data_IF_791521685663
#
_entry.id   IF_791521685663
#
_cell.length_a   1.000
_cell.length_b   1.000
_cell.length_c   1.000
_cell.angle_alpha   90.00
_cell.angle_beta   90.00
_cell.angle_gamma   90.00
#
_symmetry.space_group_name_H-M   'P 1'
#
loop_
_entity.id
_entity.type
_entity.pdbx_description
1 polymer ?
#
# COMPACT_ATOMS: atom_id res chain seq x y z
N UNK A 1 15.16 44.03 70.29
CA UNK A 1 15.40 43.25 69.18
C UNK A 1 14.46 42.78 68.89
N UNK A 2 13.58 43.00 67.50
CA UNK A 2 12.93 42.22 66.86
C UNK A 2 13.49 40.64 66.39
N UNK A 3 12.32 39.97 66.06
CA UNK A 3 12.73 38.80 65.19
C UNK A 3 12.23 39.19 63.36
N UNK A 4 13.00 38.56 62.38
CA UNK A 4 12.70 38.12 61.56
C UNK A 4 11.34 37.43 60.95
N UNK A 5 10.67 38.41 59.98
CA UNK A 5 9.69 37.90 59.52
C UNK A 5 10.30 37.17 57.96
N UNK A 6 9.40 36.32 58.12
CA UNK A 6 9.60 35.50 56.95
C UNK A 6 8.71 35.55 56.04
N UNK A 7 9.40 35.97 54.78
CA UNK A 7 8.88 36.50 53.39
C UNK A 7 7.97 34.98 53.05
N UNK A 8 6.79 35.04 52.36
CA UNK A 8 6.05 33.98 51.40
C UNK A 8 7.04 33.78 50.09
N UNK A 9 7.07 32.67 49.90
CA UNK A 9 7.82 31.94 48.76
C UNK A 9 7.17 31.81 47.31
N UNK A 10 7.06 33.04 46.67
CA UNK A 10 6.11 32.65 45.40
C UNK A 10 6.09 31.65 44.46
N UNK A 11 5.56 30.67 44.37
CA UNK A 11 5.18 29.72 43.69
C UNK A 11 5.04 30.24 42.14
N UNK A 12 6.11 29.93 41.57
CA UNK A 12 5.69 30.20 40.23
C UNK A 12 4.83 29.39 38.93
N UNK A 13 3.76 29.43 39.24
CA UNK A 13 2.76 28.43 38.26
C UNK A 13 3.25 28.77 36.92
N UNK A 14 4.07 27.88 36.23
CA UNK A 14 4.65 27.36 34.88
C UNK A 14 3.47 26.88 34.00
N UNK A 15 2.55 27.62 33.70
CA UNK A 15 1.54 27.48 32.53
C UNK A 15 2.53 27.15 31.67
N UNK A 16 2.52 25.67 31.25
CA UNK A 16 2.81 24.99 29.79
C UNK A 16 1.49 25.68 29.06
N UNK A 17 1.81 26.48 28.06
CA UNK A 17 0.86 27.14 27.38
C UNK A 17 1.08 25.92 25.83
N UNK A 18 0.47 24.87 26.12
CA UNK A 18 -0.06 23.93 24.86
C UNK A 18 -0.49 24.23 23.56
N UNK A 19 0.53 25.34 22.96
CA UNK A 19 0.23 25.59 21.33
C UNK A 19 -0.52 24.47 21.08
N UNK A 20 -1.71 24.48 20.94
CA UNK A 20 -2.44 23.73 20.27
C UNK A 20 -2.78 24.17 18.80
N UNK A 21 -1.76 24.08 17.70
CA UNK A 21 -1.65 24.30 16.65
C UNK A 21 -3.29 23.14 16.14
N UNK A 22 -4.19 24.06 15.44
CA UNK A 22 -5.08 23.72 15.02
C UNK A 22 -4.93 23.42 13.44
N UNK A 23 -3.98 21.53 13.27
CA UNK A 23 -3.95 21.77 11.78
C UNK A 23 -5.68 21.77 11.22
N UNK A 24 -5.76 22.60 10.63
CA UNK A 24 -7.11 22.10 10.03
C UNK A 24 -7.36 21.01 9.31
N UNK A 25 -8.01 20.01 9.34
CA UNK A 25 -7.45 18.60 9.37
C UNK A 25 -7.50 17.93 7.48
N UNK A 26 -6.54 17.66 6.73
CA UNK A 26 -6.19 17.65 5.48
C UNK A 26 -7.55 17.16 4.76
N UNK A 27 -7.84 17.94 3.80
CA UNK A 27 -9.13 16.71 3.10
C UNK A 27 -8.33 15.71 2.30
N UNK A 28 -8.76 14.32 2.60
CA UNK A 28 -8.02 12.97 1.89
C UNK A 28 -9.06 12.71 1.21
N UNK A 29 -8.97 12.15 0.40
CA UNK A 29 -10.10 11.07 -0.35
C UNK A 29 -9.25 9.46 -0.80
N UNK A 30 -9.73 8.76 -0.37
CA UNK A 30 -9.04 7.43 -0.29
C UNK A 30 -10.16 6.69 -2.12
N UNK A 31 -9.81 6.75 -2.73
CA UNK A 31 -10.34 6.22 -3.69
C UNK A 31 -10.38 4.52 -3.78
N UNK A 32 -11.01 3.99 -3.37
CA UNK A 32 -11.41 2.37 -3.25
C UNK A 32 -11.10 2.21 -1.64
N UNK A 33 -12.36 1.62 -1.11
CA UNK A 33 -12.54 1.63 0.50
C UNK A 33 -13.02 0.54 0.34
N UNK A 34 -12.01 -0.64 0.02
CA UNK A 34 -11.70 -1.77 0.26
C UNK A 34 -10.99 -1.93 1.68
N UNK A 35 -10.11 -3.68 1.49
CA UNK A 35 -9.77 -3.81 2.55
C UNK A 35 -8.29 -2.95 2.82
N UNK A 36 -7.89 -2.14 1.84
CA UNK A 36 -6.56 -1.51 2.20
C UNK A 36 -7.01 0.20 2.36
N UNK A 37 -7.80 0.28 1.50
CA UNK A 37 -8.41 1.83 1.59
C UNK A 37 -9.81 2.36 2.32
N UNK A 38 -9.70 1.18 3.35
CA UNK A 38 -10.75 1.25 4.23
C UNK A 38 -10.28 1.39 5.50
N UNK A 39 -9.38 0.29 5.51
CA UNK A 39 -8.37 0.81 6.54
C UNK A 39 -7.89 2.03 6.68
N UNK A 40 -6.80 2.54 5.93
CA UNK A 40 -6.50 3.68 5.77
C UNK A 40 -7.51 5.03 5.42
N UNK A 41 -8.90 5.24 5.60
CA UNK A 41 -9.86 6.08 5.60
C UNK A 41 -10.61 5.85 7.16
N UNK A 42 -10.64 4.63 7.50
CA UNK A 42 -11.30 4.50 8.93
C UNK A 42 -10.21 5.29 10.20
N UNK A 43 -8.92 5.24 9.44
CA UNK A 43 -7.39 5.25 10.81
C UNK A 43 -7.66 6.87 10.59
N UNK A 44 -7.40 7.62 9.50
CA UNK A 44 -7.25 8.88 8.87
C UNK A 44 -8.74 9.89 9.41
N UNK A 45 -9.64 9.04 9.19
CA UNK A 45 -11.16 10.25 9.69
C UNK A 45 -10.58 9.71 11.45
N UNK A 46 -10.87 8.91 12.15
CA UNK A 46 -10.87 8.71 13.19
C UNK A 46 -9.64 9.55 14.36
N UNK A 47 -8.53 10.02 13.29
CA UNK A 47 -7.74 10.74 13.77
C UNK A 47 -7.90 12.95 13.79
N UNK A 48 -9.33 12.63 12.85
CA UNK A 48 -10.00 14.12 13.23
C UNK A 48 -9.80 14.99 11.25
N UNK A 49 -9.27 14.20 10.37
CA UNK A 49 -9.13 14.69 9.04
C UNK A 49 -10.68 14.89 8.11
N UNK A 50 -10.74 15.75 7.59
CA UNK A 50 -11.77 15.51 6.63
C UNK A 50 -11.72 14.40 5.57
N UNK A 51 -12.11 13.20 6.04
CA UNK A 51 -12.40 11.94 5.10
C UNK A 51 -12.80 11.54 3.96
N UNK A 52 -13.25 11.33 2.59
CA UNK A 52 -13.99 11.20 1.66
C UNK A 52 -13.14 10.03 0.76
N UNK A 53 -14.23 8.99 0.80
CA UNK A 53 -14.19 7.64 -0.04
C UNK A 53 -14.99 7.41 -1.33
N UNK A 54 -14.46 6.67 -2.58
CA UNK A 54 -14.93 6.40 -3.47
C UNK A 54 -15.33 5.03 -3.50
N UNK A 55 -16.66 4.53 -3.15
CA UNK A 55 -16.94 3.30 -3.35
C UNK A 55 -18.23 2.88 -4.18
N UNK A 56 -18.88 1.42 -4.15
CA UNK A 56 -19.58 1.28 -4.74
C UNK A 56 -20.88 0.37 -4.31
N UNK A 57 -21.74 0.07 -4.48
CA UNK A 57 -22.34 -1.45 -4.38
C UNK A 57 -22.94 -1.22 -2.91
N UNK A 58 -23.63 -2.24 -2.02
CA UNK A 58 -23.68 -2.56 -0.81
C UNK A 58 -23.27 -2.14 0.44
N UNK A 59 -21.13 -2.00 -0.24
CA UNK A 59 -20.62 -1.31 0.59
C UNK A 59 -20.39 -0.35 1.18
N UNK A 60 -20.58 1.14 -0.50
CA UNK A 60 -21.18 2.17 -0.54
C UNK A 60 -22.33 2.40 0.81
N UNK A 61 -23.39 1.38 0.45
CA UNK A 61 -24.45 1.58 1.24
C UNK A 61 -24.08 2.30 2.51
N UNK A 62 -23.75 0.84 3.26
CA UNK A 62 -22.99 0.70 4.46
C UNK A 62 -22.48 1.00 5.25
N UNK A 63 -21.10 2.15 4.23
CA UNK A 63 -20.77 3.31 4.63
C UNK A 63 -21.27 4.10 4.72
N UNK A 64 -22.02 4.65 3.97
CA UNK A 64 -23.05 5.88 4.11
C UNK A 64 -23.96 6.07 5.26
N UNK A 65 -24.65 4.62 5.66
CA UNK A 65 -25.27 4.82 6.91
C UNK A 65 -24.88 4.71 8.39
N UNK A 66 -23.56 3.98 8.40
CA UNK A 66 -22.64 3.33 9.15
C UNK A 66 -21.56 4.32 9.57
N UNK A 67 -20.58 4.84 8.39
CA UNK A 67 -19.29 4.98 8.53
C UNK A 67 -18.63 3.40 8.43
N UNK A 68 -17.61 3.67 8.43
CA UNK A 68 -16.86 2.67 8.32
C UNK A 68 -16.17 1.99 9.34
N UNK A 69 -16.18 1.08 9.27
CA UNK A 69 -15.81 0.22 10.77
C UNK A 69 -14.62 -0.62 10.61
N UNK A 70 -13.87 -0.36 11.52
CA UNK A 70 -12.60 -0.84 11.64
C UNK A 70 -12.04 -1.91 12.84
N UNK A 71 -12.08 -3.15 12.81
CA UNK A 71 -11.93 -3.89 13.69
C UNK A 71 -10.35 -4.37 14.11
N UNK A 72 -9.53 -3.74 14.87
CA UNK A 72 -8.27 -3.48 15.17
C UNK A 72 -7.67 -4.25 16.75
N UNK A 73 -7.57 -5.47 16.73
CA UNK A 73 -7.47 -6.36 17.98
C UNK A 73 -9.12 -6.11 18.73
N UNK A 74 -8.95 -5.83 19.82
CA UNK A 74 -9.95 -5.93 20.69
C UNK A 74 -10.77 -4.50 20.09
N UNK A 75 -9.94 -3.65 20.01
CA UNK A 75 -11.04 -2.58 19.40
C UNK A 75 -11.54 -1.97 18.46
N UNK A 76 -12.25 -1.50 18.58
CA UNK A 76 -13.26 -1.28 17.26
C UNK A 76 -13.52 0.58 16.99
N UNK A 77 -12.50 0.66 15.52
CA UNK A 77 -12.33 2.09 15.59
C UNK A 77 -13.79 2.79 14.27
N UNK A 78 -14.57 3.82 14.05
CA UNK A 78 -15.41 4.16 13.68
C UNK A 78 -14.93 5.35 12.67
N UNK A 79 -14.76 5.19 11.45
CA UNK A 79 -14.16 6.24 10.88
C UNK A 79 -15.72 7.16 9.80
N UNK A 80 -16.01 8.53 10.21
CA UNK A 80 -16.92 8.66 9.77
C UNK A 80 -16.60 9.65 8.51
N UNK A 81 -16.80 9.01 7.25
CA UNK A 81 -16.22 9.22 6.19
C UNK A 81 -17.88 9.80 5.19
N UNK A 82 -17.45 10.76 4.27
CA UNK A 82 -18.15 10.97 2.76
C UNK A 82 -18.14 9.95 1.67
N UNK A 83 -19.30 9.24 1.93
CA UNK A 83 -18.94 7.98 0.95
C UNK A 83 -19.86 8.09 -0.48
N UNK A 84 -19.41 8.23 -1.90
CA UNK A 84 -19.96 8.53 -3.39
C UNK A 84 -19.25 7.11 -4.15
N UNK A 85 -20.18 6.85 -5.03
CA UNK A 85 -19.44 6.08 -6.02
C UNK A 85 -19.18 7.31 -7.45
N UNK A 86 -19.76 8.76 -6.86
CA UNK A 86 -19.51 9.57 -8.12
C UNK A 86 -18.32 10.43 -7.25
N UNK A 87 -16.98 10.73 -8.02
CA UNK A 87 -15.99 11.70 -7.41
C UNK A 87 -16.33 13.07 -7.20
N UNK A 88 -17.33 13.09 -8.26
CA UNK A 88 -17.69 14.53 -8.91
C UNK A 88 -18.56 15.49 -7.67
N UNK A 89 -19.12 14.20 -6.77
CA UNK A 89 -19.58 15.10 -5.64
C UNK A 89 -18.55 15.27 -4.27
N UNK A 90 -17.55 14.45 -4.57
CA UNK A 90 -16.81 14.97 -3.53
C UNK A 90 -16.08 15.65 -3.65
N UNK A 91 -15.81 16.63 -4.81
CA UNK A 91 -15.14 17.20 -5.46
C UNK A 91 -13.51 18.09 -5.33
N UNK A 92 -12.97 18.67 -5.47
CA UNK A 92 -11.50 18.56 -4.80
C UNK A 92 -10.72 18.15 -3.68
N UNK A 93 -9.70 17.79 -3.79
CA UNK A 93 -8.81 16.88 -2.44
C UNK A 93 -7.53 17.52 -2.30
N UNK A 94 -6.77 18.04 -1.39
CA UNK A 94 -5.68 17.94 -0.29
C UNK A 94 -4.91 17.56 -1.21
N UNK A 95 -5.30 15.71 -1.20
CA UNK A 95 -4.52 14.75 -1.24
C UNK A 95 -5.82 13.28 -1.59
N UNK A 96 -5.28 12.79 -2.81
CA UNK A 96 -5.91 11.43 -3.53
C UNK A 96 -4.65 9.88 -3.18
N UNK A 97 -5.63 9.31 -2.23
CA UNK A 97 -5.10 8.45 -1.73
C UNK A 97 -5.68 6.69 -2.73
N UNK A 98 -5.04 6.48 -4.30
CA UNK A 98 -5.53 5.15 -4.62
C UNK A 98 -5.76 3.82 -4.02
N UNK A 99 -6.50 3.34 -3.49
CA UNK A 99 -6.07 1.65 -3.06
C UNK A 99 -6.95 0.91 -3.93
N UNK A 100 -7.17 1.23 -5.02
CA UNK A 100 -7.91 -0.03 -5.85
C UNK A 100 -6.86 -0.86 -6.09
N UNK A 101 -7.21 -2.24 -6.16
CA UNK A 101 -6.17 -3.18 -7.11
C UNK A 101 -5.59 -2.27 -8.64
N UNK A 102 -4.65 -3.36 -8.76
CA UNK A 102 -3.56 -2.78 -9.99
C UNK A 102 -3.97 -3.01 -11.28
N UNK A 103 -5.09 -4.04 -11.29
CA UNK A 103 -6.07 -4.65 -12.78
C UNK A 103 -7.33 -3.39 -12.59
N UNK A 104 -7.48 -2.80 -11.78
CA UNK A 104 -8.69 -2.15 -11.61
C UNK A 104 -8.49 -0.13 -11.51
N UNK A 105 -7.17 0.38 -12.26
CA UNK A 105 -6.61 1.50 -11.83
C UNK A 105 -7.22 2.00 -12.88
N UNK A 106 -7.56 1.98 -14.32
CA UNK A 106 -8.15 2.50 -15.30
C UNK A 106 -9.42 3.07 -14.45
N UNK A 107 -10.28 2.28 -13.69
CA UNK A 107 -11.53 3.17 -13.43
C UNK A 107 -11.28 4.10 -12.49
N UNK A 108 -10.11 4.59 -11.46
CA UNK A 108 -9.22 5.86 -11.18
C UNK A 108 -8.89 6.48 -12.50
N UNK A 109 -8.22 6.64 -13.61
CA UNK A 109 -8.46 6.97 -14.38
C UNK A 109 -9.27 7.64 -14.95
N UNK A 110 -10.45 7.28 -15.39
CA UNK A 110 -11.81 7.46 -16.14
C UNK A 110 -12.23 8.57 -15.17
N UNK A 111 -12.85 8.91 -13.65
CA UNK A 111 -12.99 9.21 -12.80
C UNK A 111 -12.20 10.17 -11.76
N UNK A 112 -11.06 10.40 -12.17
CA UNK A 112 -10.19 10.85 -10.98
C UNK A 112 -10.17 12.72 -11.36
N UNK A 113 -10.56 13.31 -12.27
CA UNK A 113 -10.16 14.98 -12.42
C UNK A 113 -11.46 15.55 -11.58
N UNK A 114 -12.42 15.22 -11.39
CA UNK A 114 -12.72 16.11 -10.34
C UNK A 114 -12.36 16.30 -8.88
N UNK A 115 -11.49 14.82 -8.37
CA UNK A 115 -10.75 15.22 -7.09
C UNK A 115 -9.52 15.96 -6.59
N UNK A 116 -8.94 16.16 -8.11
CA UNK A 116 -7.57 16.84 -8.83
C UNK A 116 -7.87 18.28 -8.64
N UNK A 117 -7.40 19.27 -8.01
CA UNK A 117 -7.28 20.55 -7.73
C UNK A 117 -6.32 20.70 -8.12
N UNK A 118 -5.57 21.72 -8.67
CA UNK A 118 -4.32 22.29 -8.79
C UNK A 118 -2.81 21.81 -8.55
N UNK A 119 -2.48 21.15 -7.30
CA UNK A 119 -1.25 20.65 -6.67
C UNK A 119 -1.68 19.45 -5.70
N UNK A 120 -3.38 18.70 -6.45
CA UNK A 120 -3.27 17.54 -5.30
C UNK A 120 -2.56 16.23 -5.70
N UNK A 121 -1.38 16.27 -4.64
CA UNK A 121 -1.00 14.72 -4.61
C UNK A 121 -1.95 13.32 -5.35
N UNK A 122 -1.41 12.48 -5.68
CA UNK A 122 -1.95 11.32 -6.15
C UNK A 122 -1.22 9.86 -5.48
N UNK A 123 -1.79 9.48 -4.13
CA UNK A 123 -0.35 8.42 -3.57
C UNK A 123 -1.35 7.11 -4.39
N UNK A 124 -0.39 6.24 -5.03
CA UNK A 124 -0.81 5.01 -5.57
C UNK A 124 0.02 3.73 -4.45
N UNK A 125 -1.35 3.45 -4.03
CA UNK A 125 -1.22 2.30 -3.00
C UNK A 125 -1.30 1.17 -3.44
N UNK A 126 -0.59 0.13 -4.25
CA UNK A 126 -0.75 -1.18 -4.90
C UNK A 126 0.07 -1.91 -4.65
N UNK A 127 -0.15 -2.97 -4.41
CA UNK A 127 0.47 -4.25 -4.58
C UNK A 127 1.86 -4.57 -5.69
N UNK A 128 2.93 -4.99 -5.75
CA UNK A 128 3.63 -5.21 -6.39
C UNK A 128 4.15 -4.33 -7.76
N UNK A 129 4.67 -4.23 -9.14
CA UNK A 129 5.59 -3.65 -9.62
C UNK A 129 4.32 -2.01 -9.55
N UNK A 130 4.69 -1.27 -9.46
CA UNK A 130 3.62 -0.06 -9.82
C UNK A 130 3.38 0.56 -11.10
N UNK A 131 2.77 1.03 -11.96
CA UNK A 131 2.59 2.03 -13.27
C UNK A 131 3.58 2.89 -13.77
N UNK A 132 3.88 3.75 -12.32
CA UNK A 132 4.41 4.68 -12.24
C UNK A 132 6.08 4.25 -12.39
N UNK A 133 6.56 3.52 -12.29
CA UNK A 133 7.74 2.97 -11.71
C UNK A 133 9.07 3.46 -12.71
N UNK A 134 8.79 3.94 -13.80
CA UNK A 134 9.81 4.18 -14.89
C UNK A 134 9.67 5.80 -14.99
N UNK A 135 8.76 6.77 -13.87
CA UNK A 135 8.88 7.74 -13.61
C UNK A 135 9.83 8.45 -12.84
N UNK A 136 11.13 9.40 -12.47
CA UNK A 136 11.84 10.46 -12.40
C UNK A 136 13.22 9.42 -12.14
N UNK A 137 13.33 8.41 -12.15
CA UNK A 137 14.24 7.48 -12.28
C UNK A 137 16.01 8.58 -12.02
N UNK A 138 16.52 7.92 -11.00
CA UNK A 138 17.82 8.95 -10.50
C UNK A 138 18.55 8.05 -12.41
N UNK A 139 19.42 9.50 -12.89
CA UNK A 139 20.68 9.42 -13.86
C UNK A 139 21.59 7.88 -13.34
N UNK A 140 21.86 7.43 -14.08
CA UNK A 140 22.63 6.07 -14.17
C UNK A 140 22.01 4.68 -13.50
N UNK A 141 20.66 4.93 -13.00
CA UNK A 141 19.86 3.92 -13.01
C UNK A 141 19.45 3.26 -13.98
N UNK A 142 19.45 1.55 -14.44
CA UNK A 142 18.76 1.09 -15.90
C UNK A 142 17.65 1.16 -15.38
N UNK A 143 17.15 1.23 -16.93
CA UNK A 143 16.02 1.43 -17.44
C UNK A 143 15.53 0.24 -17.28
N UNK A 144 14.04 0.10 -16.46
CA UNK A 144 13.10 -0.83 -16.58
C UNK A 144 12.81 -1.27 -17.91
N UNK A 145 12.04 -3.05 -17.94
CA UNK A 145 11.33 -3.31 -19.14
C UNK A 145 10.24 -2.64 -19.54
N UNK A 146 9.81 -2.69 -20.80
CA UNK A 146 8.44 -2.03 -20.64
C UNK A 146 7.32 -2.84 -19.92
N UNK A 147 6.74 -1.59 -19.35
CA UNK A 147 5.45 -2.06 -18.11
C UNK A 147 4.44 -1.33 -18.37
N UNK A 148 4.07 -1.38 -19.99
CA UNK A 148 2.81 -1.14 -20.71
C UNK A 148 1.41 -1.43 -20.13
N UNK A 149 1.44 -2.78 -19.60
CA UNK A 149 0.71 -3.88 -19.42
C UNK A 149 -0.14 -3.29 -17.74
N UNK A 150 0.84 -2.47 -16.91
CA UNK A 150 0.54 -1.75 -16.30
C UNK A 150 -0.19 -0.55 -16.04
N UNK A 151 -0.21 0.04 -17.27
CA UNK A 151 -1.13 0.94 -17.93
C UNK A 151 -1.78 1.03 -19.28
N UNK A 152 -2.26 -0.08 -19.05
CA UNK A 152 -3.25 -0.21 -20.64
C UNK A 152 -3.69 0.68 -21.33
N UNK A 153 -2.88 1.28 -22.46
CA UNK A 153 -3.43 2.54 -23.30
C UNK A 153 -3.01 3.61 -22.53
N UNK A 154 -2.08 3.80 -21.58
CA UNK A 154 -1.65 4.74 -21.33
C UNK A 154 -2.88 5.68 -20.50
N UNK A 155 -3.89 5.52 -19.71
CA UNK A 155 -4.97 6.02 -19.38
C UNK A 155 -4.46 6.80 -17.86
N UNK A 156 -3.88 6.03 -17.12
CA UNK A 156 -3.40 7.00 -15.71
C UNK A 156 -2.20 7.53 -16.22
N UNK A 157 -1.52 7.40 -16.91
CA UNK A 157 -0.48 8.36 -17.76
C UNK A 157 -1.21 9.63 -17.71
N UNK A 158 -2.00 9.69 -18.72
CA UNK A 158 -3.04 10.82 -19.66
C UNK A 158 -3.83 11.40 -18.22
N UNK A 159 -4.34 10.61 -17.23
CA UNK A 159 -5.15 11.27 -15.96
C UNK A 159 -4.27 12.42 -14.89
N UNK A 160 -3.20 11.61 -14.76
CA UNK A 160 -2.46 12.00 -13.83
C UNK A 160 -0.86 12.63 -14.28
N UNK A 161 -0.48 13.45 -14.12
CA UNK A 161 0.61 14.09 -14.31
C UNK A 161 1.89 13.75 -13.34
N UNK A 162 2.84 13.47 -13.68
CA UNK A 162 4.13 12.99 -13.28
C UNK A 162 4.42 13.28 -11.78
N UNK A 163 4.42 15.02 -11.98
CA UNK A 163 4.73 15.66 -10.85
C UNK A 163 3.57 15.24 -9.24
N UNK A 164 2.54 14.62 -10.14
CA UNK A 164 1.63 14.87 -8.88
C UNK A 164 1.43 12.82 -8.58
N UNK A 165 2.45 12.41 -8.85
CA UNK A 165 2.55 10.98 -8.06
C UNK A 165 3.26 11.42 -6.75
N UNK A 166 2.84 10.53 -5.97
CA UNK A 166 3.56 9.74 -4.80
C UNK A 166 3.26 8.55 -4.53
N UNK A 167 4.55 7.38 -4.69
CA UNK A 167 4.81 6.46 -4.35
C UNK A 167 4.45 5.61 -3.05
N UNK A 168 3.84 4.69 -3.19
CA UNK A 168 3.44 4.06 -0.98
C UNK A 168 3.82 2.17 -1.96
N UNK A 169 4.15 2.04 -0.59
CA UNK A 169 3.96 0.69 0.07
C UNK A 169 3.36 -0.03 1.19
N UNK A 170 2.39 -0.39 1.17
CA UNK A 170 1.30 -1.06 2.49
C UNK A 170 1.88 -1.93 3.00
N UNK A 171 1.99 -1.92 4.53
CA UNK A 171 2.59 -2.98 5.22
C UNK A 171 1.03 -3.57 6.31
N UNK A 172 0.05 -3.71 5.63
CA UNK A 172 -1.25 -4.35 6.42
C UNK A 172 -1.77 -5.60 6.23
N UNK A 173 -2.26 -6.54 6.92
CA UNK A 173 -3.08 -7.55 6.70
C UNK A 173 -4.82 -6.89 7.18
N UNK A 174 -5.05 -6.83 6.19
CA UNK A 174 -6.40 -6.25 6.31
C UNK A 174 -7.34 -7.55 5.35
N UNK A 175 -8.77 -7.45 5.46
CA UNK A 175 -10.15 -8.15 5.41
C UNK A 175 -11.18 -7.06 5.44
N UNK A 176 -12.01 -7.40 4.30
CA UNK A 176 -13.40 -6.60 3.91
C UNK A 176 -14.56 -7.99 4.63
N UNK A 177 -14.80 -7.93 5.64
CA UNK A 177 -15.21 -9.03 6.54
C UNK A 177 -16.54 -8.80 5.99
N UNK A 178 -17.69 -7.71 6.37
CA UNK A 178 -18.78 -7.37 5.51
C UNK A 178 -18.96 -5.96 5.27
N UNK A 179 -20.38 -5.93 4.82
CA UNK A 179 -20.00 -4.39 4.15
C UNK A 179 -19.81 -3.15 4.90
N UNK A 180 -18.46 -2.05 4.63
CA UNK A 180 -18.16 -1.21 5.42
C UNK A 180 -17.84 -1.78 6.95
N UNK A 181 -17.46 -2.75 6.84
CA UNK A 181 -16.53 -3.34 8.06
C UNK A 181 -14.85 -4.40 7.54
N UNK A 182 -13.92 -3.48 7.99
CA UNK A 182 -13.08 -3.71 8.01
C UNK A 182 -12.33 -4.78 9.13
N UNK A 183 -11.76 -5.90 8.69
CA UNK A 183 -10.25 -6.21 10.22
C UNK A 183 -9.04 -6.27 9.83
N UNK A 184 -8.33 -5.89 10.38
CA UNK A 184 -6.83 -5.51 10.75
C UNK A 184 -6.59 -6.69 11.51
N UNK A 185 -5.78 -7.79 10.82
CA UNK A 185 -5.59 -9.21 11.92
C UNK A 185 -4.07 -8.76 12.32
N UNK A 186 -3.47 -7.51 12.12
CA UNK A 186 -2.39 -7.68 12.78
C UNK A 186 -2.50 -5.65 13.47
N UNK A 187 -2.84 -5.13 14.63
CA UNK A 187 -2.72 -3.89 14.89
C UNK A 187 -1.33 -3.81 15.09
N UNK A 188 -0.63 -3.72 15.86
CA UNK A 188 0.81 -2.93 16.05
C UNK A 188 1.68 -3.10 14.52
N UNK A 189 1.31 -3.64 13.34
CA UNK A 189 2.08 -3.38 12.31
C UNK A 189 1.78 -2.75 11.11
N UNK A 190 0.61 -2.03 10.93
CA UNK A 190 0.32 -0.81 10.24
C UNK A 190 1.23 -0.04 10.04
N UNK A 191 1.99 -0.50 8.49
CA UNK A 191 2.76 0.59 7.97
C UNK A 191 2.65 1.28 6.22
N UNK A 192 2.30 2.50 5.97
CA UNK A 192 2.21 2.85 4.52
C UNK A 192 3.72 3.60 4.56
N UNK A 193 4.76 3.29 3.40
CA UNK A 193 5.21 3.62 3.25
C UNK A 193 5.34 4.80 2.15
N UNK A 194 5.87 5.91 1.98
CA UNK A 194 5.38 7.01 0.74
C UNK A 194 6.96 7.43 0.48
N UNK A 195 6.89 8.18 -0.63
CA UNK A 195 7.77 8.63 -1.20
C UNK A 195 7.64 9.20 -2.47
N UNK A 196 8.79 9.84 -3.16
CA UNK A 196 8.76 10.58 -4.25
C UNK A 196 9.11 9.61 -5.22
N UNK A 197 8.46 9.85 -6.33
CA UNK A 197 9.20 8.68 -7.65
C UNK A 197 10.44 9.05 -8.00
N UNK A 198 11.15 10.17 -7.90
CA UNK A 198 12.52 10.96 -7.78
C UNK A 198 13.40 10.89 -7.05
N UNK A 199 12.94 10.07 -5.88
CA UNK A 199 13.89 9.64 -4.27
C UNK A 199 14.08 10.83 -3.52
N UNK A 200 12.87 12.16 -3.99
CA UNK A 200 13.21 13.21 -3.45
C UNK A 200 13.03 13.45 -1.95
N UNK A 201 13.27 14.64 -1.28
CA UNK A 201 12.64 14.85 0.01
C UNK A 201 11.74 15.92 -0.44
N UNK A 202 10.26 15.46 -0.24
CA UNK A 202 9.19 16.65 0.00
C UNK A 202 8.72 17.34 0.78
N UNK A 203 8.07 18.47 1.14
CA UNK A 203 7.50 18.76 1.88
C UNK A 203 5.94 18.25 2.11
N UNK A 204 5.75 17.78 0.91
CA UNK A 204 4.20 16.96 0.59
C UNK A 204 4.15 15.75 1.07
N UNK A 205 5.12 15.23 0.86
CA UNK A 205 5.78 13.44 1.56
C UNK A 205 5.65 13.83 3.10
N UNK A 206 6.62 14.55 3.16
CA UNK A 206 6.50 14.48 5.00
C UNK A 206 5.32 14.64 5.69
N UNK A 207 4.31 16.09 4.67
CA UNK A 207 3.16 16.02 5.49
C UNK A 207 2.31 15.17 5.38
N UNK A 208 1.96 14.16 4.52
CA UNK A 208 1.49 12.79 4.26
C UNK A 208 1.94 12.03 5.45
N UNK A 209 2.83 12.08 5.67
CA UNK A 209 3.83 11.04 6.73
C UNK A 209 3.26 11.25 8.11
N UNK A 210 3.33 12.97 8.23
CA UNK A 210 2.72 13.20 9.65
C UNK A 210 1.45 12.80 10.18
N UNK A 211 0.37 13.19 9.05
CA UNK A 211 -0.65 12.49 9.24
C UNK A 211 -0.87 11.61 8.60
N UNK A 212 -0.04 10.65 8.52
CA UNK A 212 -0.18 9.05 8.59
C UNK A 212 -0.41 8.61 9.69
N UNK A 213 1.33 8.81 10.05
CA UNK A 213 1.54 8.84 11.91
C UNK A 213 0.65 9.53 12.88
N UNK A 214 -0.33 10.41 12.88
CA UNK A 214 -0.73 11.41 13.49
C UNK A 214 -1.98 9.88 13.57
N UNK A 215 -2.36 9.71 12.51
CA UNK A 215 -3.48 8.36 12.10
C UNK A 215 -3.12 7.21 12.74
N UNK A 216 -1.92 6.83 13.60
CA UNK A 216 -1.52 5.71 14.11
C UNK A 216 -1.33 4.55 13.11
N UNK A 217 -0.80 5.19 12.25
CA UNK A 217 -0.08 4.30 11.14
C UNK A 217 1.42 4.66 10.76
N UNK A 218 2.27 3.70 10.82
CA UNK A 218 3.66 4.20 10.81
C UNK A 218 3.94 4.48 9.16
N UNK A 219 4.67 5.69 8.92
CA UNK A 219 4.91 5.96 7.80
C UNK A 219 6.70 6.63 8.20
N UNK A 220 7.52 5.74 7.76
CA UNK A 220 9.17 6.04 8.25
C UNK A 220 9.47 6.56 7.06
N UNK A 221 10.76 7.41 6.95
CA UNK A 221 11.36 8.00 5.59
C UNK A 221 11.79 6.77 4.94
N UNK A 222 11.73 7.13 3.45
CA UNK A 222 11.79 6.21 2.66
C UNK A 222 13.27 7.14 1.74
N UNK A 223 14.33 6.92 1.69
CA UNK A 223 15.38 7.43 0.57
C UNK A 223 15.05 7.03 -1.04
N UNK A 224 14.11 5.88 -0.49
CA UNK A 224 14.24 5.33 -2.03
C UNK A 224 13.54 4.57 -2.14
N UNK A 225 12.01 4.94 -2.62
CA UNK A 225 10.55 4.45 -2.81
C UNK A 225 10.46 2.65 -3.59
N UNK A 226 11.48 2.53 -4.69
CA UNK A 226 11.57 1.56 -5.36
C UNK A 226 12.19 0.69 -4.47
N UNK A 227 13.40 0.92 -3.93
CA UNK A 227 14.06 -0.25 -2.74
C UNK A 227 12.93 -0.85 -1.81
N UNK A 228 11.22 -0.36 -1.41
CA UNK A 228 10.55 -0.10 -0.63
C UNK A 228 9.76 -1.55 -1.22
N UNK A 229 9.06 -0.74 -2.49
CA UNK A 229 8.65 -1.67 -3.16
C UNK A 229 9.35 -3.17 -3.81
N UNK A 230 10.21 -3.13 -4.22
CA UNK A 230 10.97 -4.46 -3.86
C UNK A 230 11.16 -5.24 -2.82
N UNK A 231 11.71 -4.52 -1.77
CA UNK A 231 11.81 -5.45 -0.13
C UNK A 231 10.73 -6.24 -0.01
N UNK A 232 9.29 -5.11 -0.41
CA UNK A 232 8.27 -6.02 0.11
C UNK A 232 7.97 -7.10 -1.34
N UNK A 233 8.08 -6.80 -2.45
CA UNK A 233 7.96 -7.91 -3.62
C UNK A 233 8.44 -9.03 -3.41
N UNK A 234 9.62 -8.84 -2.97
CA UNK A 234 10.78 -9.89 -2.61
C UNK A 234 10.21 -11.06 -2.18
N UNK A 235 9.68 -10.49 -0.40
CA UNK A 235 8.26 -11.50 0.14
C UNK A 235 7.34 -11.86 -0.19
N UNK A 236 6.63 -11.24 -1.08
CA UNK A 236 5.25 -11.72 -1.74
C UNK A 236 5.49 -12.28 -2.94
N UNK A 237 6.68 -12.40 -3.70
CA UNK A 237 6.49 -12.80 -5.00
C UNK A 237 6.42 -14.39 -4.82
N UNK A 238 7.66 -14.91 -3.63
CA UNK A 238 7.71 -16.67 -3.06
C UNK A 238 6.07 -16.96 -2.31
N UNK A 239 5.73 -16.34 -1.35
CA UNK A 239 4.21 -16.10 -0.90
C UNK A 239 3.54 -16.28 -1.84
N UNK A 240 3.06 -15.85 -2.41
CA UNK A 240 1.87 -15.40 -3.05
C UNK A 240 1.97 -16.63 -4.32
N UNK A 241 2.96 -16.40 -4.74
CA UNK A 241 3.29 -17.96 -6.01
C UNK A 241 2.60 -19.26 -5.02
N UNK A 242 3.77 -19.68 -4.39
CA UNK A 242 3.66 -20.69 -3.73
C UNK A 242 2.02 -20.90 -2.88
N UNK A 243 1.95 -20.39 -2.13
CA UNK A 243 0.46 -20.38 -1.50
C UNK A 243 -0.52 -20.23 -2.37
N UNK A 244 -0.75 -19.80 -3.61
CA UNK A 244 -1.95 -20.18 -4.87
C UNK A 244 -1.83 -21.29 -5.72
N UNK A 245 0.07 -21.88 -5.67
CA UNK A 245 -0.03 -22.99 -6.19
C UNK A 245 -0.28 -23.86 -5.48
N UNK A 246 -0.65 -24.57 -4.26
CA UNK A 246 -0.57 -25.32 -3.34
C UNK A 246 -1.89 -25.21 -2.44
N UNK A 247 -2.24 -23.76 -2.52
CA UNK A 247 -3.95 -23.62 -1.77
C UNK A 247 -3.35 -23.51 -0.12
N UNK A 248 -2.36 -23.36 0.02
CA UNK A 248 -2.11 -23.38 1.38
C UNK A 248 -1.59 -21.87 1.89
N UNK A 249 -1.68 -22.08 3.05
CA UNK A 249 -1.31 -20.90 4.31
C UNK A 249 -0.11 -20.51 4.17
N UNK A 250 0.42 -19.30 4.53
CA UNK A 250 2.00 -19.15 4.65
C UNK A 250 2.66 -19.57 5.60
N UNK A 251 2.31 -20.28 6.75
CA UNK A 251 2.15 -21.31 7.91
C UNK A 251 3.00 -22.24 7.69
N UNK A 252 2.05 -23.28 6.41
CA UNK A 252 2.05 -24.16 5.99
C UNK A 252 3.00 -24.54 4.81
N UNK A 253 3.37 -23.76 4.46
CA UNK A 253 4.04 -23.13 2.84
C UNK A 253 5.45 -23.05 3.34
N UNK A 254 5.75 -22.60 4.98
CA UNK A 254 7.00 -22.54 5.42
C UNK A 254 7.50 -23.67 6.25
N UNK A 255 6.59 -24.24 6.81
CA UNK A 255 6.59 -25.60 7.91
C UNK A 255 7.26 -26.56 6.47
N UNK A 256 6.76 -26.53 5.47
CA UNK A 256 7.38 -27.64 4.65
C UNK A 256 8.80 -27.85 4.31
N UNK A 257 9.91 -28.46 4.83
CA UNK A 257 11.00 -28.13 4.52
C UNK A 257 11.66 -27.99 2.84
N UNK A 258 10.88 -28.53 1.85
CA UNK A 258 11.10 -28.27 0.17
C UNK A 258 10.45 -26.97 -0.47
N UNK A 259 9.33 -26.75 0.11
CA UNK A 259 8.43 -25.66 0.06
C UNK A 259 9.69 -24.26 0.18
N UNK A 260 9.93 -24.07 1.70
CA UNK A 260 10.57 -23.49 2.54
C UNK A 260 11.59 -23.18 1.31
N UNK A 261 12.39 -24.22 1.07
CA UNK A 261 13.80 -24.23 0.32
C UNK A 261 13.23 -23.53 -1.35
N UNK A 262 11.90 -23.65 -1.81
CA UNK A 262 11.79 -22.84 -2.90
C UNK A 262 11.71 -21.48 -2.71
N UNK A 263 10.90 -21.12 -1.77
CA UNK A 263 10.35 -19.69 -1.15
C UNK A 263 11.97 -19.22 -1.05
N UNK A 264 13.01 -19.74 -0.42
CA UNK A 264 14.22 -18.98 -0.14
C UNK A 264 15.03 -18.30 -1.26
N UNK A 265 14.87 -19.94 -2.70
CA UNK A 265 15.35 -19.69 -3.71
C UNK A 265 14.83 -18.39 -4.73
N UNK A 266 13.25 -18.12 -4.83
CA UNK A 266 12.72 -17.18 -4.91
C UNK A 266 13.50 -15.78 -4.73
N UNK A 267 12.81 -15.91 -3.30
CA UNK A 267 13.86 -14.67 -3.17
C UNK A 267 15.03 -14.35 -3.14
N UNK A 268 16.38 -15.10 -3.20
CA UNK A 268 17.40 -14.70 -3.56
C UNK A 268 17.23 -14.24 -5.55
N UNK A 269 16.85 -14.50 -6.10
CA UNK A 269 16.46 -14.42 -7.00
C UNK A 269 15.56 -13.04 -7.34
N UNK A 270 14.99 -12.60 -6.69
CA UNK A 270 14.58 -11.79 -6.73
C UNK A 270 15.72 -10.73 -6.28
N UNK A 271 16.52 -10.90 -5.24
CA UNK A 271 17.59 -9.99 -4.69
C UNK A 271 18.16 -9.88 -5.84
N UNK A 272 18.82 -10.76 -6.67
CA UNK A 272 20.08 -10.27 -7.93
C UNK A 272 19.33 -9.59 -8.59
N UNK A 273 17.98 -9.44 -9.07
CA UNK A 273 17.09 -8.84 -9.90
C UNK A 273 17.27 -7.16 -9.49
N UNK A 274 16.98 -7.18 -8.22
CA UNK A 274 17.01 -5.61 -7.37
C UNK A 274 18.73 -5.37 -7.61
N UNK A 275 19.01 -5.95 -7.30
CA UNK A 275 20.89 -5.17 -7.82
C UNK A 275 21.59 -5.10 -9.08
N UNK A 276 20.63 -6.08 -10.21
CA UNK A 276 21.05 -5.68 -11.40
C UNK A 276 20.30 -4.41 -11.84
N UNK A 277 19.28 -3.90 -11.13
CA UNK A 277 18.30 -2.65 -11.27
C UNK A 277 19.02 -1.65 -10.44
N UNK A 278 19.87 -1.90 -10.03
CA UNK A 278 20.07 -0.63 -9.28
C UNK A 278 19.90 -0.16 -7.60
N UNK A 279 18.82 -1.40 -7.04
CA UNK A 279 18.13 -1.38 -6.47
C UNK A 279 18.79 -1.54 -4.91
N UNK A 280 19.09 -0.98 -3.98
CA UNK A 280 19.37 -1.22 -2.45
C UNK A 280 18.77 -2.79 -2.10
N UNK A 281 19.64 -3.81 -1.56
CA UNK A 281 19.25 -4.86 -1.07
C UNK A 281 18.95 -5.07 0.41
N UNK A 282 20.05 -3.89 0.74
CA UNK A 282 19.77 -3.71 2.28
C UNK A 282 19.64 -2.05 2.85
N UNK A 283 19.17 -2.43 3.80
CA UNK A 283 19.07 -0.51 4.34
C UNK A 283 17.23 -0.22 4.20
N UNK A 284 15.87 -1.50 3.90
CA UNK A 284 14.95 -1.24 3.63
C UNK A 284 14.30 -0.31 4.66
N UNK A 285 13.51 0.01 4.68
CA UNK A 285 12.27 0.26 5.92
C UNK A 285 12.12 -0.93 6.63
N UNK A 286 12.34 -1.17 7.50
CA UNK A 286 12.11 -2.07 8.61
C UNK A 286 10.65 -2.29 9.15
N UNK A 287 10.02 -3.26 9.20
CA UNK A 287 8.99 -3.24 9.48
C UNK A 287 8.35 -2.83 11.03
N UNK A 288 7.65 -2.40 11.61
CA UNK A 288 7.23 -2.08 13.60
C UNK A 288 6.83 -3.74 13.90
N UNK A 289 7.83 -4.31 14.77
CA UNK A 289 7.18 -5.94 15.79
C UNK A 289 8.36 -6.65 14.89
N UNK A 290 9.20 -6.69 14.41
CA UNK A 290 10.24 -7.66 13.69
C UNK A 290 9.76 -9.20 14.07
N UNK A 291 10.63 -10.21 12.75
CA UNK A 291 10.05 -11.42 12.61
C UNK A 291 8.73 -11.92 12.46
N UNK A 292 8.33 -13.29 12.48
CA UNK A 292 7.20 -14.39 12.42
C UNK A 292 6.25 -13.30 13.83
N UNK A 293 4.70 -12.59 12.86
CA UNK A 293 3.74 -12.48 13.90
C UNK A 293 2.90 -14.17 13.94
N UNK A 294 2.53 -14.64 14.95
CA UNK A 294 1.56 -16.14 15.32
C UNK A 294 0.58 -15.22 14.52
N UNK A 295 0.04 -14.13 14.58
CA UNK A 295 -1.11 -13.66 13.56
C UNK A 295 -1.06 -13.91 11.41
N UNK A 296 -0.06 -14.75 11.48
CA UNK A 296 0.49 -15.24 10.27
C UNK A 296 0.65 -16.17 10.00
N UNK A 297 0.73 -17.12 11.07
CA UNK A 297 0.72 -18.46 10.60
C UNK A 297 -0.50 -19.22 9.72
N UNK A 298 -1.69 -18.69 10.10
CA UNK A 298 -2.88 -19.16 9.34
C UNK A 298 -3.41 -17.72 8.03
N UNK A 299 -2.60 -17.01 8.10
CA UNK A 299 -3.22 -16.16 6.61
C UNK A 299 -2.84 -16.51 5.35
N UNK A 300 -3.52 -16.55 4.67
CA UNK A 300 -3.65 -16.33 3.59
C UNK A 300 -3.11 -15.15 2.23
N UNK A 301 -2.15 -15.27 1.70
CA UNK A 301 -1.62 -13.92 0.90
C UNK A 301 -3.32 -13.15 -0.19
N UNK A 302 -3.02 -12.03 -0.30
CA UNK A 302 -4.68 -11.58 -0.66
C UNK A 302 -4.62 -12.19 -2.43
N UNK A 303 -3.83 -12.55 -2.92
CA UNK A 303 -3.63 -12.99 -4.51
C UNK A 303 -4.42 -14.74 -4.07
N UNK A 304 -3.77 -15.82 -3.46
CA UNK A 304 -4.85 -16.97 -2.82
C UNK A 304 -6.20 -16.21 -2.51
N UNK A 305 -6.47 -15.26 -1.60
CA UNK A 305 -7.95 -14.79 -0.99
C UNK A 305 -9.28 -14.72 -2.32
N UNK A 306 -7.86 -13.91 -3.40
CA UNK A 306 -8.55 -13.65 -4.65
C UNK A 306 -9.36 -14.42 -5.50
N UNK A 307 -7.77 -15.89 -5.81
CA UNK A 307 -8.39 -16.91 -6.29
C UNK A 307 -9.92 -17.87 -5.49
N UNK A 308 -9.50 -17.94 -4.14
CA UNK A 308 -10.63 -18.52 -3.40
C UNK A 308 -12.13 -18.26 -4.01
N UNK A 309 -12.18 -16.65 -4.37
CA UNK A 309 -13.56 -15.72 -4.06
C UNK A 309 -13.60 -15.47 -5.78
N UNK A 310 -12.71 -15.87 -6.62
CA UNK A 310 -13.28 -16.41 -7.76
C UNK A 310 -13.11 -14.63 -8.31
N UNK A 311 -11.75 -13.64 -7.74
CA UNK A 311 -11.49 -12.80 -8.10
C UNK A 311 -10.79 -12.12 -8.80
N UNK A 312 -11.05 -11.05 -10.10
CA UNK A 312 -9.77 -10.86 -10.60
C UNK A 312 -7.83 -10.70 -9.80
N UNK A 313 -7.47 -10.77 -10.66
CA UNK A 313 -6.05 -11.40 -10.08
C UNK A 313 -4.67 -10.06 -10.35
N UNK A 314 -4.02 -9.72 -9.62
CA UNK A 314 -3.45 -8.43 -9.50
C UNK A 314 -1.94 -9.32 -10.23
N UNK A 315 -2.09 -10.56 -11.50
CA UNK A 315 -0.69 -11.45 -11.85
C UNK A 315 0.04 -10.40 -12.54
N UNK A 316 -0.25 -9.10 -13.21
CA UNK A 316 0.89 -8.66 -13.67
C UNK A 316 2.08 -7.89 -13.16
N UNK A 317 1.43 -7.43 -11.63
CA UNK A 317 2.13 -6.29 -11.03
C UNK A 317 2.75 -7.02 -10.07
N UNK A 318 2.23 -7.94 -10.14
CA UNK A 318 3.15 -9.10 -8.88
C UNK A 318 4.23 -10.11 -9.03
N UNK A 319 3.67 -10.56 -10.39
CA UNK A 319 4.45 -11.89 -11.13
C UNK A 319 4.91 -11.58 -12.38
N UNK A 320 4.52 -10.81 -13.04
CA UNK A 320 5.11 -11.10 -14.58
C UNK A 320 6.09 -9.89 -14.56
N UNK A 321 5.37 -8.19 -14.08
CA UNK A 321 6.23 -7.38 -14.81
C UNK A 321 7.93 -7.96 -13.85
N UNK A 322 7.66 -8.30 -12.37
CA UNK A 322 9.11 -8.76 -11.65
C UNK A 322 9.61 -9.95 -12.67
N UNK A 323 9.01 -10.53 -13.14
CA UNK A 323 10.02 -11.76 -14.01
C UNK A 323 10.51 -10.83 -15.30
N UNK A 324 9.75 -9.71 -16.28
CA UNK A 324 10.54 -9.38 -17.02
C UNK A 324 11.62 -8.43 -16.62
N UNK A 325 11.56 -7.76 -15.62
CA UNK A 325 13.17 -7.23 -14.50
C UNK A 325 13.84 -8.05 -14.81
N UNK A 326 14.13 -9.30 -14.71
CA UNK A 326 14.54 -10.18 -14.70
C UNK A 326 15.71 -10.70 -16.13
N UNK A 327 14.83 -10.58 -16.94
CA UNK A 327 14.69 -10.89 -18.67
C UNK A 327 15.51 -10.09 -18.83
N UNK A 328 15.05 -8.65 -18.47
CA UNK A 328 15.28 -7.55 -19.60
C UNK A 328 17.52 -7.19 -18.66
N UNK A 329 17.06 -7.53 -17.53
CA UNK A 329 18.59 -7.49 -16.59
C UNK A 329 19.71 -9.35 -17.29
N UNK A 330 19.13 -9.84 -17.79
CA UNK A 330 19.76 -11.08 -18.47
C UNK A 330 20.13 -12.10 -17.35
N UNK A 331 19.27 -11.43 -16.05
CA UNK A 331 19.54 -12.11 -14.80
C UNK A 331 18.91 -13.66 -14.94
N UNK A 332 19.33 -15.03 -14.69
CA UNK A 332 18.99 -16.31 -14.79
C UNK A 332 18.28 -16.55 -13.26
N UNK A 333 16.83 -16.85 -13.41
CA UNK A 333 15.86 -17.07 -12.68
C UNK A 333 15.21 -18.43 -12.67
N UNK A 334 15.78 -19.58 -12.62
CA UNK A 334 15.32 -20.78 -12.94
C UNK A 334 13.79 -21.12 -12.02
N UNK A 335 14.23 -20.63 -10.66
CA UNK A 335 12.80 -21.07 -9.91
C UNK A 335 11.67 -19.47 -10.37
N UNK A 336 11.55 -18.87 -10.42
CA UNK A 336 10.99 -18.08 -11.25
C UNK A 336 10.48 -18.74 -12.51
N UNK A 337 11.19 -18.52 -13.48
CA UNK A 337 10.55 -19.00 -14.85
C UNK A 337 9.96 -20.49 -14.68
N UNK A 338 10.17 -21.21 -13.87
CA UNK A 338 9.39 -22.41 -13.90
C UNK A 338 8.22 -21.99 -12.98
N UNK A 339 8.14 -21.72 -11.54
CA UNK A 339 6.92 -21.36 -10.68
C UNK A 339 6.12 -20.26 -11.15
N UNK A 340 6.52 -18.85 -11.93
CA UNK A 340 5.43 -18.39 -12.17
C UNK A 340 4.45 -18.64 -13.18
N UNK A 341 4.86 -19.29 -14.13
CA UNK A 341 3.95 -19.58 -15.58
C UNK A 341 2.76 -20.51 -14.93
N UNK A 342 3.18 -21.54 -13.69
CA UNK A 342 2.34 -22.53 -13.46
C UNK A 342 1.22 -21.05 -12.38
N UNK A 343 1.65 -20.55 -11.80
CA UNK A 343 0.64 -19.95 -11.39
C UNK A 343 0.16 -18.56 -12.18
N UNK A 344 0.38 -18.22 -13.16
CA UNK A 344 -0.10 -17.59 -14.21
C UNK A 344 -1.67 -18.18 -14.83
N UNK A 345 -1.12 -19.64 -15.23
CA UNK A 345 -1.73 -20.24 -16.11
C UNK A 345 -3.23 -20.91 -15.40
N UNK A 346 -2.85 -21.12 -13.56
CA UNK A 346 -4.04 -21.08 -13.07
C UNK A 346 -5.05 -20.53 -12.76
N UNK A 347 -4.34 -19.61 -12.44
CA UNK A 347 -5.13 -18.27 -12.24
C UNK A 347 -5.68 -17.62 -14.01
N UNK A 348 -5.45 -17.77 -14.77
CA UNK A 348 -6.17 -18.19 -16.08
C UNK A 348 -7.20 -18.84 -16.72
N UNK A 349 -7.00 -20.35 -16.32
CA UNK A 349 -7.61 -21.37 -16.00
C UNK A 349 -9.08 -20.91 -15.51
N UNK A 350 -9.01 -20.31 -14.25
CA UNK A 350 -10.42 -20.13 -13.88
C UNK A 350 -11.28 -18.56 -13.81
N UNK A 351 -10.39 -18.32 -15.27
CA UNK A 351 -11.06 -16.39 -15.42
C UNK A 351 -10.91 -15.31 -15.04
N UNK A 352 -9.60 -15.39 -13.72
CA UNK A 352 -8.92 -14.81 -13.01
C UNK A 352 -7.79 -14.05 -13.63
N UNK A 353 -7.55 -14.27 -14.60
CA UNK A 353 -6.44 -13.43 -15.33
C UNK A 353 -6.34 -13.48 -17.05
N UNK A 354 -5.96 -12.77 -17.34
CA UNK A 354 -6.41 -12.42 -18.88
C UNK A 354 -4.78 -12.62 -19.63
N UNK A 355 -4.70 -13.78 -20.21
CA UNK A 355 -3.23 -13.98 -20.60
C UNK A 355 -3.07 -13.41 -21.85
N UNK A 356 -2.67 -12.28 -21.77
CA UNK A 356 -1.86 -11.80 -23.86
C UNK A 356 -0.75 -12.78 -23.23
N UNK A 357 -0.73 -13.82 -24.57
CA UNK A 357 -0.28 -14.56 -25.06
C UNK A 357 1.05 -13.22 -25.77
N UNK A 358 1.58 -12.75 -25.49
CA UNK A 358 2.97 -12.25 -25.70
C UNK A 358 3.65 -13.32 -27.23
N UNK A 359 2.83 -13.38 -28.47
CA UNK A 359 3.76 -14.13 -29.63
C UNK A 359 5.05 -13.73 -29.48
#
# INVERSE_FOLDING_TARGET
MPSPETMPTRLSSNRQIRMTVYFSGMRVCVFGAGAVGGHIAAKLAASGNEVSVVARGPHLQAVQRNGLKLLHGDETILGRVRASERPAELGPQDCVIVALKANMLGAFAEQAAPLLGRETPVVFAQNGVPWWYAFGLKAGRPKPPDLSALDPGGKLQAAVAPERIIGAVVYSANEVVEPGVIRNFVPGRNMLVVGEPNDSFSRRVEQLRNTLESSGMSSPPAADIRQSVWSKLTQNLGNSTLCLLTEATVGAVRADPALSKLLGRMGDEARVIMRAHGIPTEGAVERPGGGQSPGLIGHKPSMLQDYERGRPMEIEAQLMAPLAFGRAAGVATPTLDALIPLATFKAAAKGLYAMNFLH
#
